data_IF_767360584027
#
_entry.id   IF_767360584027
#
_cell.length_a   1.000
_cell.length_b   1.000
_cell.length_c   1.000
_cell.angle_alpha   90.00
_cell.angle_beta   90.00
_cell.angle_gamma   90.00
#
_symmetry.space_group_name_H-M   'P 1'
#
loop_
_entity.id
_entity.type
_entity.pdbx_description
1 polymer ?
#
# COMPACT_ATOMS: atom_id res chain seq x y z
N UNK A 1 21.51 14.07 -1.97
CA UNK A 1 20.72 13.69 -0.69
C UNK A 1 19.37 13.81 -0.92
N UNK A 2 18.23 12.77 -0.59
CA UNK A 2 16.97 13.49 -0.82
C UNK A 2 16.23 14.26 1.12
N UNK A 3 16.17 14.91 0.76
CA UNK A 3 15.46 14.86 2.59
C UNK A 3 14.45 14.46 3.01
N UNK A 4 14.27 14.20 4.14
CA UNK A 4 12.52 13.66 5.07
C UNK A 4 11.54 13.68 4.17
N UNK A 5 11.24 15.34 3.48
CA UNK A 5 10.41 15.72 3.19
C UNK A 5 10.36 15.12 2.01
N UNK A 6 11.27 14.66 1.07
CA UNK A 6 11.11 14.41 -0.39
C UNK A 6 10.58 13.11 0.08
N UNK A 7 11.55 12.32 0.49
CA UNK A 7 11.06 10.56 0.45
C UNK A 7 9.70 10.66 1.22
N UNK A 8 9.30 11.23 2.38
CA UNK A 8 7.94 11.09 2.70
C UNK A 8 6.68 11.31 0.94
N UNK A 9 7.27 12.11 0.96
CA UNK A 9 6.42 12.88 -0.74
C UNK A 9 6.91 11.28 -1.73
N UNK A 10 8.02 10.61 -1.91
CA UNK A 10 7.85 10.03 -2.53
C UNK A 10 7.12 8.63 -1.95
N UNK A 11 7.42 7.79 -1.06
CA UNK A 11 6.21 6.94 -0.09
C UNK A 11 4.88 7.38 -0.21
N UNK A 12 4.24 8.41 -0.34
CA UNK A 12 2.96 8.94 -0.29
C UNK A 12 2.34 8.67 -1.94
N UNK A 13 3.21 8.60 -2.80
CA UNK A 13 2.83 9.01 -4.28
C UNK A 13 2.92 7.29 -4.14
N UNK A 14 4.04 6.24 -3.55
CA UNK A 14 4.16 4.97 -3.97
C UNK A 14 2.58 4.48 -3.36
N UNK A 15 2.04 4.96 -1.88
CA UNK A 15 0.82 4.50 -1.11
C UNK A 15 -0.20 4.82 -1.98
N UNK A 16 -0.31 5.92 -2.56
CA UNK A 16 -1.54 6.31 -3.43
C UNK A 16 -1.62 4.87 -4.59
N UNK A 17 -0.29 4.90 -5.27
CA UNK A 17 -0.17 3.82 -6.22
C UNK A 17 -0.61 2.60 -6.24
N UNK A 18 -0.38 2.18 -4.65
CA UNK A 18 -0.41 0.64 -4.22
C UNK A 18 -2.14 0.73 -3.86
N UNK A 19 -2.89 1.72 -2.76
CA UNK A 19 -4.35 1.76 -2.78
C UNK A 19 -4.81 1.91 -4.12
N UNK A 20 -4.55 2.18 -4.92
CA UNK A 20 -5.43 2.52 -6.26
C UNK A 20 -5.67 1.12 -7.22
N UNK A 21 -4.17 0.38 -6.81
CA UNK A 21 -4.73 -1.06 -7.29
C UNK A 21 -5.70 -2.39 -6.02
N UNK A 22 -4.88 -1.42 -5.30
CA UNK A 22 -6.17 -2.39 -3.69
C UNK A 22 -7.55 -2.18 -4.15
N UNK A 23 -7.71 -0.98 -4.22
CA UNK A 23 -9.07 -0.85 -4.61
C UNK A 23 -9.26 -1.39 -5.49
N UNK A 24 -9.24 -1.40 -6.92
CA UNK A 24 -9.48 -2.29 -8.25
C UNK A 24 -9.53 -3.78 -8.20
N UNK A 25 -8.66 -3.97 -6.68
CA UNK A 25 -8.67 -5.97 -6.97
C UNK A 25 -9.70 -5.87 -6.03
N UNK A 26 -9.75 -5.10 -4.75
CA UNK A 26 -11.33 -4.84 -3.91
C UNK A 26 -12.79 -5.17 -4.44
N UNK A 27 -12.37 -4.82 -5.76
CA UNK A 27 -13.83 -4.37 -6.66
C UNK A 27 -14.17 -5.63 -7.59
N UNK A 28 -13.38 -6.47 -7.57
CA UNK A 28 -13.58 -7.71 -8.66
C UNK A 28 -14.07 -8.62 -7.81
N UNK A 29 -14.98 -9.37 -8.44
CA UNK A 29 -15.95 -10.17 -7.76
C UNK A 29 -14.89 -12.15 -8.01
N UNK A 30 -14.63 -11.88 -8.60
CA UNK A 30 -13.56 -13.03 -9.19
C UNK A 30 -12.02 -13.06 -8.83
N UNK A 31 -11.22 -13.42 -8.19
CA UNK A 31 -9.39 -13.50 -7.60
C UNK A 31 -9.45 -14.70 -7.91
N UNK A 32 -8.30 -15.03 -8.79
CA UNK A 32 -7.05 -15.94 -8.62
C UNK A 32 -6.66 -16.01 -7.36
N UNK A 33 -6.60 -17.32 -6.92
CA UNK A 33 -5.01 -17.41 -6.28
C UNK A 33 -4.02 -16.79 -6.12
N UNK A 34 -3.38 -16.30 -7.33
CA UNK A 34 -2.36 -15.68 -7.88
C UNK A 34 -2.35 -13.96 -7.31
N UNK A 35 -3.94 -13.09 -8.26
CA UNK A 35 -4.65 -12.10 -7.88
C UNK A 35 -4.53 -11.59 -6.57
N UNK A 36 -4.87 -13.39 -5.43
CA UNK A 36 -4.61 -12.90 -4.00
C UNK A 36 -3.98 -12.41 -3.64
N UNK A 37 -2.60 -13.40 -3.04
CA UNK A 37 -1.24 -13.23 -3.24
C UNK A 37 -0.71 -11.60 -3.56
N UNK A 38 -0.76 -11.44 -4.88
CA UNK A 38 -0.59 -10.28 -5.56
C UNK A 38 -0.89 -9.05 -4.67
N UNK A 39 -2.29 -9.03 -4.69
CA UNK A 39 -3.07 -8.28 -3.66
C UNK A 39 -2.46 -7.67 -1.87
N UNK A 40 -2.26 -9.38 -1.58
CA UNK A 40 -1.83 -9.31 -0.09
C UNK A 40 -0.51 -9.02 0.06
N UNK A 41 0.17 -8.68 -1.10
CA UNK A 41 1.69 -8.32 -1.04
C UNK A 41 1.55 -6.39 -1.27
N UNK A 42 0.56 -6.35 -2.06
CA UNK A 42 0.33 -4.99 -2.07
C UNK A 42 0.13 -4.09 -1.24
N UNK A 43 -0.73 -4.75 -0.25
CA UNK A 43 -1.14 -4.33 0.99
C UNK A 43 -0.27 -4.33 1.91
N UNK A 44 0.68 -5.47 2.36
CA UNK A 44 2.17 -5.54 2.90
C UNK A 44 2.81 -4.53 2.68
N UNK A 45 3.05 -3.90 1.57
CA UNK A 45 3.92 -2.79 0.70
C UNK A 45 3.65 -1.49 0.95
N UNK A 46 2.57 -1.50 1.35
CA UNK A 46 1.34 -0.24 1.43
C UNK A 46 1.81 -0.13 2.66
N UNK A 47 1.28 -0.98 4.02
CA UNK A 47 1.93 -0.76 5.19
C UNK A 47 3.40 -0.50 5.37
N UNK A 48 3.94 -1.14 5.24
CA UNK A 48 5.62 -0.68 4.68
C UNK A 48 6.00 0.61 4.66
N UNK A 49 5.18 0.99 3.69
CA UNK A 49 5.39 2.66 3.24
C UNK A 49 4.90 3.24 4.65
N UNK A 50 3.50 2.91 4.90
CA UNK A 50 2.73 3.88 5.92
C UNK A 50 3.80 3.95 6.90
N UNK A 51 3.91 3.00 7.55
CA UNK A 51 5.33 3.01 8.85
C UNK A 51 6.18 3.49 8.73
N UNK A 52 6.83 3.93 7.38
CA UNK A 52 8.00 4.24 6.96
C UNK A 52 7.56 6.39 7.23
N UNK A 53 6.59 6.52 6.83
CA UNK A 53 6.45 8.20 7.28
C UNK A 53 5.81 8.41 8.47
N UNK A 54 5.22 7.09 9.49
CA UNK A 54 4.91 7.69 10.95
C UNK A 54 3.21 7.24 10.89
N UNK A 55 3.02 6.81 9.96
CA UNK A 55 1.30 6.75 9.90
C UNK A 55 0.45 5.74 11.08
N UNK A 56 -0.31 5.96 11.86
CA UNK A 56 -1.16 5.07 13.49
C UNK A 56 -1.38 3.92 12.60
N UNK A 57 -1.25 2.94 13.06
CA UNK A 57 -1.67 1.40 12.95
C UNK A 57 -3.36 1.37 12.38
N UNK A 58 -4.35 2.39 12.65
CA UNK A 58 -5.22 2.30 12.02
C UNK A 58 -5.88 2.59 10.78
N UNK A 59 -4.46 3.30 10.06
CA UNK A 59 -4.35 3.46 8.96
C UNK A 59 -3.81 2.53 7.83
N UNK A 60 -3.28 1.21 7.95
CA UNK A 60 -3.17 0.14 7.71
C UNK A 60 -3.87 -1.02 7.76
N UNK A 61 -3.67 -1.71 6.74
CA UNK A 61 -4.80 -2.91 6.32
C UNK A 61 -4.33 -3.98 7.46
N UNK A 62 -5.40 -4.63 7.80
CA UNK A 62 -5.65 -5.62 8.88
C UNK A 62 -5.14 -6.92 8.23
N UNK A 63 -4.20 -7.52 8.54
CA UNK A 63 -3.26 -8.75 7.45
C UNK A 63 -3.41 -10.03 8.40
#
# INVERSE_FOLDING_TARGET
MKTRNERKAEFKAKIAELDAYIEKMNGKSDKTDEEYKELIKAMQQTNKYLKAIGAPESAMYDL
#
